data_IF_600832849536
#
_entry.id   IF_600832849536
#
_cell.length_a   1.000
_cell.length_b   1.000
_cell.length_c   1.000
_cell.angle_alpha   90.00
_cell.angle_beta   90.00
_cell.angle_gamma   90.00
#
_symmetry.space_group_name_H-M   'P 1'
#
loop_
_entity.id
_entity.type
_entity.pdbx_description
1 polymer ?
#
# COMPACT_ATOMS: atom_id res chain seq x y z
N UNK A 1 -23.44 -17.11 -27.19
CA UNK A 1 -23.85 -18.06 -26.27
C UNK A 1 -23.63 -19.56 -27.28
N UNK A 2 -22.31 -19.91 -26.40
CA UNK A 2 -23.13 -21.48 -25.97
C UNK A 2 -23.04 -21.94 -24.05
N UNK A 3 -23.25 -22.40 -23.77
CA UNK A 3 -23.17 -23.14 -22.32
C UNK A 3 -21.66 -23.53 -22.48
N UNK A 4 -21.32 -23.51 -21.10
CA UNK A 4 -20.34 -24.45 -20.32
C UNK A 4 -20.65 -24.27 -18.93
N UNK A 5 -20.83 -25.93 -18.70
CA UNK A 5 -21.06 -26.43 -17.45
C UNK A 5 -20.82 -26.15 -16.88
N UNK A 6 -21.64 -25.68 -15.40
CA UNK A 6 -21.11 -25.22 -13.74
C UNK A 6 -20.49 -27.02 -13.29
N UNK A 7 -19.33 -27.50 -13.06
CA UNK A 7 -18.80 -28.18 -12.42
C UNK A 7 -19.10 -28.02 -10.83
N UNK A 8 -19.30 -29.26 -9.89
CA UNK A 8 -19.98 -29.38 -8.45
C UNK A 8 -18.91 -27.82 -8.02
N UNK A 9 -19.09 -27.48 -6.90
CA UNK A 9 -18.64 -26.82 -6.24
C UNK A 9 -17.71 -27.56 -5.30
N UNK A 10 -16.85 -27.79 -5.00
CA UNK A 10 -16.22 -28.64 -4.25
C UNK A 10 -15.62 -27.48 -2.69
N UNK A 11 -16.23 -28.49 -1.65
CA UNK A 11 -16.62 -28.19 -0.22
C UNK A 11 -14.89 -27.27 0.40
N UNK A 12 -15.25 -26.61 0.92
CA UNK A 12 -14.18 -25.80 1.24
C UNK A 12 -13.74 -26.24 2.72
N UNK A 13 -13.42 -27.50 3.21
CA UNK A 13 -12.72 -27.99 4.08
C UNK A 13 -10.74 -27.74 3.79
N UNK A 14 -10.96 -26.17 4.53
CA UNK A 14 -9.93 -25.32 4.62
C UNK A 14 -9.21 -25.53 5.67
N UNK A 15 -7.87 -26.64 5.63
CA UNK A 15 -7.31 -27.18 6.75
C UNK A 15 -7.25 -26.74 8.39
N UNK A 16 -7.39 -27.29 8.94
CA UNK A 16 -7.14 -27.89 10.01
C UNK A 16 -5.80 -27.75 10.28
N UNK A 17 -5.27 -26.60 9.68
CA UNK A 17 -3.75 -26.57 10.19
C UNK A 17 -2.92 -26.42 11.28
N UNK A 18 -4.04 -26.77 12.74
CA UNK A 18 -3.54 -26.36 14.33
C UNK A 18 -2.49 -27.79 14.62
N UNK A 19 -1.41 -28.36 13.55
CA UNK A 19 -0.13 -29.40 14.05
C UNK A 19 1.03 -29.14 13.71
N UNK A 20 1.38 -28.80 14.84
CA UNK A 20 3.41 -28.90 14.93
C UNK A 20 3.62 -27.47 13.61
N UNK A 21 3.46 -25.99 13.38
CA UNK A 21 4.79 -25.51 13.20
C UNK A 21 5.71 -25.44 13.92
N UNK A 22 6.63 -26.10 13.22
CA UNK A 22 7.99 -26.70 13.85
C UNK A 22 8.92 -25.38 13.80
N UNK A 23 9.69 -25.26 14.78
CA UNK A 23 10.94 -24.11 15.12
C UNK A 23 12.09 -24.05 13.69
N UNK A 24 11.71 -24.37 12.38
CA UNK A 24 13.35 -24.76 11.74
C UNK A 24 13.26 -23.63 10.43
N UNK A 25 12.19 -23.27 10.03
CA UNK A 25 12.15 -22.10 8.83
C UNK A 25 12.93 -21.61 8.86
N UNK A 26 14.03 -21.07 8.54
CA UNK A 26 15.00 -19.94 8.59
C UNK A 26 14.22 -18.56 7.23
N UNK A 27 14.19 -17.47 8.41
CA UNK A 27 13.56 -16.34 7.48
C UNK A 27 14.20 -15.59 6.51
N UNK A 28 13.60 -15.55 5.32
CA UNK A 28 13.96 -14.53 4.46
C UNK A 28 14.35 -13.26 4.09
N UNK A 29 13.83 -13.00 5.21
CA UNK A 29 14.12 -11.52 5.79
C UNK A 29 13.71 -11.25 7.14
N UNK A 30 14.97 -10.80 7.30
CA UNK A 30 15.20 -10.56 9.16
C UNK A 30 15.78 -9.18 9.21
N UNK A 31 14.91 -8.17 10.26
CA UNK A 31 15.18 -6.93 10.49
C UNK A 31 14.93 -6.62 12.12
N UNK A 32 16.88 -6.08 12.17
CA UNK A 32 16.63 -5.82 14.00
C UNK A 32 17.33 -4.49 14.11
N UNK A 33 16.36 -3.92 15.07
CA UNK A 33 16.55 -2.50 15.45
C UNK A 33 16.51 -1.30 14.36
N UNK A 34 15.41 -1.53 13.68
CA UNK A 34 15.44 -0.65 12.27
C UNK A 34 15.32 0.68 12.29
N UNK A 35 16.11 1.58 11.84
CA UNK A 35 15.62 3.24 11.94
C UNK A 35 16.33 3.75 10.67
N UNK A 36 14.92 4.74 10.46
CA UNK A 36 15.00 5.84 9.61
C UNK A 36 14.40 7.19 10.36
N UNK A 37 15.65 7.80 10.41
CA UNK A 37 15.20 9.51 10.93
C UNK A 37 15.29 10.32 9.65
N UNK A 38 14.61 11.17 8.92
CA UNK A 38 15.16 12.04 7.91
C UNK A 38 15.37 13.40 8.61
N UNK A 39 16.39 13.94 8.23
CA UNK A 39 17.06 15.21 8.99
C UNK A 39 16.13 16.81 8.25
N UNK A 40 15.26 17.54 9.40
CA UNK A 40 15.17 18.57 8.99
C UNK A 40 15.98 19.49 9.05
N UNK A 41 16.43 20.45 7.92
CA UNK A 41 16.82 21.21 7.40
C UNK A 41 16.53 22.89 7.66
N UNK A 42 16.94 23.76 8.20
CA UNK A 42 16.47 25.25 8.11
C UNK A 42 17.77 26.34 7.69
N UNK A 43 17.29 27.38 7.74
CA UNK A 43 18.55 28.32 7.15
C UNK A 43 18.76 28.58 5.82
N UNK A 44 19.66 29.50 5.21
CA UNK A 44 20.44 29.48 4.61
C UNK A 44 21.58 28.29 4.36
N UNK A 45 22.31 28.09 5.48
CA UNK A 45 23.12 27.22 5.98
C UNK A 45 22.97 25.44 6.13
N UNK A 46 21.49 25.51 5.91
CA UNK A 46 20.91 24.05 5.61
C UNK A 46 21.26 23.32 7.08
N UNK A 47 21.38 23.95 8.54
CA UNK A 47 21.31 23.53 9.82
C UNK A 47 20.51 22.35 10.11
N UNK A 48 20.95 21.27 10.33
CA UNK A 48 19.89 19.92 10.71
C UNK A 48 19.26 21.05 12.79
N UNK A 49 17.70 20.99 12.24
CA UNK A 49 17.20 21.48 13.73
C UNK A 49 15.68 20.48 14.50
N UNK A 50 16.07 19.33 13.79
CA UNK A 50 15.36 18.26 13.95
C UNK A 50 15.41 16.69 13.40
N UNK A 51 14.56 15.77 13.53
CA UNK A 51 14.23 14.47 12.76
C UNK A 51 13.37 14.19 12.70
N UNK A 52 12.80 13.88 11.42
CA UNK A 52 11.05 12.94 10.92
C UNK A 52 11.47 11.40 11.63
N UNK A 53 11.48 11.03 12.76
CA UNK A 53 11.30 9.35 13.19
C UNK A 53 10.45 8.47 12.40
N UNK A 54 10.41 8.61 11.42
CA UNK A 54 9.56 7.78 10.07
C UNK A 54 9.55 6.23 10.70
N UNK A 55 11.09 5.50 11.27
CA UNK A 55 10.70 4.09 11.80
C UNK A 55 11.73 4.18 12.79
N UNK A 56 11.76 3.71 14.00
CA UNK A 56 12.60 4.16 14.82
C UNK A 56 12.91 2.89 16.29
N UNK A 57 13.46 1.78 15.43
CA UNK A 57 13.96 1.01 16.48
C UNK A 57 12.56 -0.40 15.90
N UNK A 58 12.69 -0.62 14.77
CA UNK A 58 11.35 -2.19 14.62
C UNK A 58 12.37 -3.37 14.61
N UNK A 59 12.10 -4.18 14.67
CA UNK A 59 12.07 -5.83 14.68
C UNK A 59 10.86 -6.61 14.45
N UNK A 60 11.79 -7.45 13.22
CA UNK A 60 10.55 -8.06 12.53
C UNK A 60 11.12 -9.65 11.42
N UNK A 61 10.38 -10.22 11.21
CA UNK A 61 11.19 -11.07 10.47
C UNK A 61 9.77 -11.75 9.44
N UNK A 62 10.06 -12.09 8.00
CA UNK A 62 9.34 -12.75 7.49
C UNK A 62 9.97 -14.31 6.81
N UNK A 63 8.86 -15.67 7.15
CA UNK A 63 9.26 -16.75 6.51
C UNK A 63 9.07 -16.52 5.06
N UNK A 64 9.97 -17.78 4.07
CA UNK A 64 9.79 -18.08 3.02
C UNK A 64 8.78 -18.83 2.62
N UNK A 65 7.40 -17.88 1.56
CA UNK A 65 6.24 -18.10 1.57
C UNK A 65 5.28 -17.69 2.27
N UNK A 66 5.76 -16.54 3.33
CA UNK A 66 4.85 -16.18 3.92
C UNK A 66 4.09 -14.72 3.61
N UNK A 67 3.02 -14.69 3.78
CA UNK A 67 2.47 -12.91 3.62
C UNK A 67 2.71 -12.36 4.79
N UNK A 68 3.29 -11.71 5.08
CA UNK A 68 3.68 -10.54 6.68
C UNK A 68 2.76 -9.11 6.19
N UNK A 69 1.59 -9.19 6.66
CA UNK A 69 0.87 -7.79 6.67
C UNK A 69 1.30 -6.71 7.36
N UNK A 70 1.68 -5.54 7.11
CA UNK A 70 1.86 -4.18 7.56
C UNK A 70 0.78 -2.94 8.05
N UNK A 71 -0.08 -2.87 9.02
CA UNK A 71 -1.28 -1.79 9.02
C UNK A 71 -1.05 -0.92 9.93
N UNK A 72 -1.99 -0.27 10.16
CA UNK A 72 -2.11 1.27 10.48
C UNK A 72 -2.29 2.52 9.94
N UNK A 73 -2.28 3.60 10.67
CA UNK A 73 -2.69 4.99 10.27
C UNK A 73 -1.76 5.54 9.39
N UNK A 74 -2.35 6.67 8.35
CA UNK A 74 -1.66 7.23 7.22
C UNK A 74 -0.64 7.51 7.87
N UNK A 75 0.33 8.23 7.47
CA UNK A 75 1.46 8.76 8.20
C UNK A 75 2.42 7.97 9.08
N UNK A 76 1.85 6.44 9.79
CA UNK A 76 2.92 6.10 10.72
C UNK A 76 4.24 5.45 10.38
N UNK A 77 4.70 5.02 9.33
CA UNK A 77 5.55 4.91 8.62
C UNK A 77 5.85 3.11 7.60
N UNK A 78 4.68 2.73 7.50
CA UNK A 78 4.85 1.65 6.33
C UNK A 78 5.74 1.79 5.46
N UNK A 79 5.22 2.58 4.81
CA UNK A 79 6.06 2.94 2.83
C UNK A 79 7.54 3.40 3.00
N UNK A 80 7.65 3.91 4.57
CA UNK A 80 8.95 4.23 4.81
C UNK A 80 9.54 2.81 4.86
N UNK A 81 9.61 1.84 5.76
CA UNK A 81 9.68 0.80 6.24
C UNK A 81 9.65 -0.24 5.08
N UNK A 82 8.77 -0.10 3.93
CA UNK A 82 8.69 -0.91 2.65
C UNK A 82 9.81 -0.79 1.82
N UNK A 83 10.51 0.37 1.74
CA UNK A 83 11.74 1.24 1.11
C UNK A 83 13.00 0.91 1.54
N UNK A 84 12.90 0.69 2.90
CA UNK A 84 14.01 0.47 4.00
C UNK A 84 14.55 -0.59 3.17
N UNK A 85 13.46 -1.92 3.82
CA UNK A 85 13.86 -3.22 3.36
C UNK A 85 14.01 -3.83 1.78
N UNK A 86 13.53 -2.87 0.78
CA UNK A 86 13.77 -3.07 -0.43
C UNK A 86 15.17 -2.49 -0.85
N UNK A 87 15.68 -1.83 0.20
CA UNK A 87 17.06 -0.80 -0.22
C UNK A 87 17.01 0.51 -1.42
N UNK A 88 15.60 1.10 -1.02
CA UNK A 88 15.17 1.82 -1.92
C UNK A 88 15.66 3.38 -1.03
N UNK A 89 15.81 3.43 0.03
CA UNK A 89 16.08 3.98 0.88
C UNK A 89 17.35 3.50 1.92
N UNK A 90 18.30 4.14 2.29
CA UNK A 90 19.28 3.87 3.02
C UNK A 90 18.71 3.97 4.38
N UNK A 91 18.80 2.67 5.57
CA UNK A 91 18.52 2.97 6.75
C UNK A 91 19.56 3.97 7.39
N UNK A 92 18.83 4.82 8.44
CA UNK A 92 19.99 5.01 9.60
C UNK A 92 20.60 4.69 10.58
N UNK A 93 19.91 3.13 10.99
CA UNK A 93 20.28 2.24 11.84
C UNK A 93 20.27 0.78 11.96
N UNK A 94 19.83 -0.10 12.44
CA UNK A 94 19.47 -1.23 12.53
C UNK A 94 20.13 -2.06 11.90
N UNK A 95 19.91 -3.06 11.59
CA UNK A 95 20.60 -4.13 10.24
C UNK A 95 19.04 -4.55 9.92
N UNK A 96 19.22 -5.46 8.61
CA UNK A 96 18.40 -5.78 7.28
C UNK A 96 19.33 -6.98 6.81
N UNK A 97 18.58 -8.23 7.28
CA UNK A 97 19.68 -9.27 6.71
C UNK A 97 17.92 -9.96 5.70
N UNK A 98 18.49 -10.41 4.60
CA UNK A 98 18.10 -11.11 3.33
C UNK A 98 18.94 -11.78 2.79
N UNK A 99 17.93 -13.80 3.18
CA UNK A 99 18.90 -14.76 2.95
C UNK A 99 19.59 -15.27 3.42
N UNK A 100 19.80 -14.79 4.52
CA UNK A 100 21.07 -14.59 5.49
C UNK A 100 22.38 -13.84 4.96
N UNK A 101 22.06 -12.71 4.38
CA UNK A 101 23.13 -11.79 3.86
C UNK A 101 22.62 -10.97 4.57
N UNK A 102 23.64 -9.79 4.95
CA UNK A 102 23.40 -8.18 5.62
C UNK A 102 23.36 -7.42 4.35
N UNK A 103 22.18 -6.77 4.15
CA UNK A 103 21.73 -6.13 3.18
C UNK A 103 21.93 -4.57 3.55
N UNK A 104 22.25 -4.05 4.62
CA UNK A 104 21.85 -2.87 5.16
C UNK A 104 22.26 -1.48 4.53
N UNK A 105 23.85 -2.01 4.35
CA UNK A 105 24.59 -0.52 3.87
C UNK A 105 25.11 -1.54 2.51
N UNK A 106 24.15 -2.20 1.52
CA UNK A 106 25.35 -2.44 0.45
C UNK A 106 25.23 -1.75 -0.50
N UNK A 107 26.64 -1.36 -1.60
CA UNK A 107 26.77 -0.64 -2.49
C UNK A 107 26.37 -0.97 -3.46
N UNK A 108 26.45 -0.33 -4.61
CA UNK A 108 25.72 -0.18 -6.27
C UNK A 108 25.71 -1.90 -6.89
N UNK A 109 27.04 -2.21 -6.11
CA UNK A 109 27.49 -3.37 -7.11
C UNK A 109 26.68 -4.87 -6.48
N UNK A 110 26.38 -4.39 -5.13
CA UNK A 110 25.94 -5.66 -4.52
C UNK A 110 24.03 -5.45 -4.56
N UNK A 111 23.72 -4.14 -4.49
CA UNK A 111 22.38 -4.23 -4.73
C UNK A 111 21.98 -4.41 -6.04
N UNK A 112 22.98 -5.06 -6.86
CA UNK A 112 22.20 -5.14 -8.45
C UNK A 112 21.63 -6.70 -8.41
N UNK A 113 22.27 -7.67 -7.54
CA UNK A 113 21.56 -8.99 -7.50
C UNK A 113 20.59 -8.90 -7.22
N UNK A 114 20.20 -8.03 -5.55
CA UNK A 114 19.39 -7.78 -4.57
C UNK A 114 17.87 -7.62 -5.49
N UNK A 115 17.89 -6.55 -6.14
CA UNK A 115 16.99 -6.00 -7.04
C UNK A 115 16.41 -7.02 -8.41
N UNK A 116 17.25 -8.38 -8.31
CA UNK A 116 16.13 -9.53 -8.66
C UNK A 116 15.51 -10.47 -8.02
N UNK A 117 16.18 -10.48 -6.47
CA UNK A 117 15.16 -11.16 -5.77
C UNK A 117 13.88 -10.07 -4.88
N UNK A 118 14.45 -9.39 -4.83
CA UNK A 118 13.72 -8.04 -4.32
C UNK A 118 12.79 -7.52 -4.99
N UNK A 119 11.35 -7.31 -4.98
CA UNK A 119 10.90 -6.22 -5.69
C UNK A 119 9.31 -5.55 -5.18
N UNK A 120 9.38 -4.40 -6.02
CA UNK A 120 8.47 -3.48 -4.99
C UNK A 120 6.96 -3.52 -6.02
N UNK A 121 5.98 -3.11 -5.59
CA UNK A 121 4.51 -3.11 -6.28
C UNK A 121 4.57 -1.67 -5.33
N UNK A 122 4.08 -0.50 -6.49
CA UNK A 122 3.84 0.79 -5.71
C UNK A 122 2.49 1.11 -5.81
N UNK A 123 2.24 1.93 -4.56
CA UNK A 123 1.23 2.59 -4.09
C UNK A 123 0.25 3.00 -5.29
N UNK A 124 0.59 3.76 -6.18
CA UNK A 124 0.50 4.38 -7.48
C UNK A 124 0.73 3.47 -8.94
N UNK A 125 -0.56 2.84 -9.50
CA UNK A 125 -0.69 2.30 -10.57
C UNK A 125 -0.16 3.57 -11.65
N UNK A 126 -0.41 4.31 -11.62
CA UNK A 126 -0.87 5.52 -12.42
C UNK A 126 0.84 5.89 -13.03
N UNK A 127 1.54 6.92 -11.53
CA UNK A 127 2.70 7.47 -11.87
C UNK A 127 4.27 6.49 -11.89
N UNK A 128 3.58 5.23 -11.72
CA UNK A 128 4.62 3.81 -11.36
C UNK A 128 4.35 3.71 -12.78
N UNK A 129 4.02 3.86 -14.11
CA UNK A 129 4.02 3.44 -15.33
C UNK A 129 4.19 4.61 -16.03
N UNK A 130 5.31 4.29 -17.16
CA UNK A 130 5.55 5.71 -17.87
C UNK A 130 4.67 5.77 -19.07
N UNK A 131 3.85 6.80 -18.88
CA UNK A 131 2.55 6.88 -20.31
C UNK A 131 3.03 6.45 -21.93
N UNK A 132 4.22 7.11 -21.75
CA UNK A 132 4.84 7.26 -23.50
C UNK A 132 5.54 5.85 -24.04
N UNK A 133 5.32 4.61 -22.95
CA UNK A 133 5.92 3.66 -23.37
C UNK A 133 4.90 2.73 -22.92
N UNK A 134 4.91 1.42 -24.42
CA UNK A 134 4.01 0.02 -24.74
C UNK A 134 4.12 -0.92 -22.97
N UNK A 135 3.11 -1.27 -23.20
CA UNK A 135 3.04 -2.28 -21.80
C UNK A 135 3.83 -3.17 -22.20
N UNK A 136 4.33 -4.12 -23.27
CA UNK A 136 5.54 -4.69 -23.91
C UNK A 136 6.73 -4.34 -23.26
N UNK A 137 6.92 -2.86 -23.49
CA UNK A 137 7.96 -1.82 -22.94
C UNK A 137 8.11 -1.83 -21.41
N UNK A 138 7.14 -1.31 -21.09
CA UNK A 138 6.93 -1.37 -19.43
C UNK A 138 6.87 -2.80 -18.85
N UNK A 139 6.79 -3.84 -18.78
CA UNK A 139 7.05 -5.15 -18.36
C UNK A 139 8.18 -5.89 -18.66
N UNK A 140 8.77 -5.45 -20.10
CA UNK A 140 10.36 -6.21 -20.16
C UNK A 140 11.50 -5.46 -19.67
N UNK A 141 10.93 -4.21 -19.35
CA UNK A 141 12.45 -3.06 -18.27
C UNK A 141 13.14 -3.99 -17.70
N UNK A 142 12.63 -4.76 -16.54
CA UNK A 142 13.52 -5.37 -15.36
C UNK A 142 14.26 -6.66 -16.43
N UNK A 143 14.16 -7.02 -17.46
CA UNK A 143 15.02 -7.79 -18.02
C UNK A 143 16.11 -7.25 -19.01
N UNK A 144 15.56 -6.01 -19.20
CA UNK A 144 17.01 -5.37 -19.85
C UNK A 144 18.03 -4.61 -18.96
N UNK A 145 16.95 -4.08 -17.82
CA UNK A 145 17.94 -3.27 -16.56
C UNK A 145 18.91 -4.25 -15.80
N UNK A 146 18.41 -5.77 -15.94
CA UNK A 146 19.23 -6.82 -15.26
C UNK A 146 20.38 -7.36 -16.22
N UNK A 147 19.85 -7.30 -17.42
CA UNK A 147 20.53 -8.50 -18.59
C UNK A 147 20.23 -9.66 -18.39
N UNK A 148 18.71 -9.74 -18.29
CA UNK A 148 18.21 -11.39 -18.08
C UNK A 148 17.32 -11.60 -19.38
N UNK A 149 17.83 -13.01 -19.97
CA UNK A 149 16.83 -12.96 -21.57
C UNK A 149 16.08 -14.53 -20.98
N UNK A 150 14.81 -14.16 -21.14
CA UNK A 150 13.78 -15.52 -20.81
C UNK A 150 13.83 -16.36 -22.12
N UNK A 151 13.78 -17.40 -21.27
CA UNK A 151 13.50 -18.91 -22.16
C UNK A 151 12.31 -18.72 -23.23
N UNK A 152 12.47 -18.50 -24.75
CA UNK A 152 11.61 -18.09 -25.31
C UNK A 152 11.13 -16.59 -25.88
N UNK A 153 12.47 -16.16 -25.42
CA UNK A 153 12.56 -14.54 -26.00
C UNK A 153 11.66 -13.55 -25.05
N UNK A 154 12.06 -12.79 -24.91
CA UNK A 154 11.54 -11.57 -23.72
C UNK A 154 10.08 -11.37 -24.41
N UNK A 155 9.31 -11.21 -25.51
CA UNK A 155 8.33 -11.12 -26.14
C UNK A 155 6.75 -12.23 -25.74
N UNK A 156 7.50 -13.02 -25.51
CA UNK A 156 6.62 -14.76 -25.12
C UNK A 156 6.77 -14.66 -23.51
N UNK A 157 7.49 -14.21 -22.86
CA UNK A 157 7.66 -14.17 -21.70
C UNK A 157 6.71 -12.65 -20.92
N UNK A 158 7.04 -11.82 -21.41
CA UNK A 158 5.39 -10.69 -21.40
C UNK A 158 4.23 -11.03 -21.35
N UNK A 159 3.95 -11.61 -22.48
CA UNK A 159 2.88 -11.93 -22.91
C UNK A 159 1.96 -13.19 -22.09
N UNK A 160 3.09 -14.09 -21.62
CA UNK A 160 2.41 -14.86 -20.42
C UNK A 160 2.52 -14.30 -19.44
N UNK A 161 3.52 -13.57 -19.06
CA UNK A 161 2.62 -12.30 -17.16
C UNK A 161 1.67 -11.50 -17.59
N UNK A 162 1.47 -11.45 -18.60
CA UNK A 162 0.03 -10.28 -18.86
C UNK A 162 -1.37 -11.53 -18.46
N UNK A 163 -1.35 -13.05 -19.27
CA UNK A 163 -2.17 -13.32 -19.13
C UNK A 163 -2.00 -13.92 -17.32
N UNK A 164 -0.78 -14.14 -16.70
CA UNK A 164 -0.81 -14.48 -15.44
C UNK A 164 -1.22 -13.73 -14.33
N UNK A 165 -1.88 -12.14 -15.10
CA UNK A 165 -2.05 -11.60 -13.99
C UNK A 165 -4.03 -11.10 -14.57
N UNK A 166 -3.88 -11.75 -15.62
CA UNK A 166 -5.43 -11.61 -15.90
C UNK A 166 -6.09 -10.82 -17.26
N UNK A 167 -4.58 -10.66 -17.96
CA UNK A 167 -4.66 -9.90 -19.11
C UNK A 167 -4.45 -10.67 -20.66
N UNK A 168 -5.26 -10.01 -21.70
CA UNK A 168 -4.95 -10.56 -22.92
C UNK A 168 -3.30 -10.16 -23.33
N UNK A 169 -2.85 -11.62 -24.04
CA UNK A 169 -0.98 -11.34 -24.75
C UNK A 169 -1.38 -10.11 -25.67
N UNK A 170 -2.50 -9.97 -26.16
CA UNK A 170 -2.33 -8.32 -27.88
C UNK A 170 -2.52 -7.42 -26.66
N UNK A 171 -2.61 -7.29 -25.93
CA UNK A 171 -2.38 -5.77 -25.11
C UNK A 171 -0.78 -5.40 -24.87
N UNK A 172 0.12 -6.39 -25.32
CA UNK A 172 1.68 -5.85 -25.43
C UNK A 172 1.94 -4.96 -26.15
N UNK A 173 1.02 -4.10 -27.16
CA UNK A 173 1.39 -2.83 -27.85
C UNK A 173 0.79 -1.66 -27.30
N UNK A 174 -0.12 -2.08 -26.24
CA UNK A 174 -1.20 -0.78 -26.19
C UNK A 174 -0.32 -0.15 -24.67
N UNK A 175 -0.61 1.17 -24.96
CA UNK A 175 -0.14 2.03 -23.81
C UNK A 175 -1.05 2.28 -22.29
N UNK A 176 -0.41 2.28 -21.55
CA UNK A 176 -1.50 2.55 -19.90
C UNK A 176 -2.53 3.17 -19.81
N UNK A 177 -2.69 4.23 -20.60
CA UNK A 177 -3.90 4.79 -20.84
C UNK A 177 -5.01 4.56 -20.99
N UNK A 178 -5.04 3.24 -21.79
CA UNK A 178 -5.76 2.57 -22.51
C UNK A 178 -6.23 1.77 -21.10
N UNK A 179 -6.26 0.89 -20.33
CA UNK A 179 -6.47 0.45 -19.09
C UNK A 179 -7.23 1.24 -18.20
N UNK A 180 -8.20 0.46 -17.65
CA UNK A 180 -8.46 0.79 -16.26
C UNK A 180 -7.74 0.88 -14.96
N UNK A 181 -7.77 2.05 -13.84
CA UNK A 181 -6.86 1.35 -12.82
C UNK A 181 -6.77 0.21 -11.95
N UNK A 182 -7.45 -0.90 -11.95
CA UNK A 182 -6.78 -2.61 -11.71
C UNK A 182 -6.48 -2.96 -12.72
N UNK A 183 -6.51 -2.61 -13.99
CA UNK A 183 -5.53 -3.42 -15.26
C UNK A 183 -4.16 -3.01 -15.46
N UNK A 184 -3.98 -1.27 -14.62
CA UNK A 184 -2.76 -1.10 -14.31
C UNK A 184 -2.19 -1.67 -13.10
N UNK A 185 -2.81 -1.62 -12.49
CA UNK A 185 -2.16 -2.24 -10.96
C UNK A 185 -1.85 -3.48 -11.81
N UNK A 186 -2.52 -4.37 -12.27
CA UNK A 186 -2.15 -6.08 -12.73
C UNK A 186 -0.50 -6.01 -13.30
N UNK A 187 -0.82 -4.81 -14.31
CA UNK A 187 0.55 -4.32 -15.26
C UNK A 187 1.77 -4.13 -14.23
N UNK A 188 1.25 -3.85 -13.03
CA UNK A 188 2.39 -3.12 -11.93
C UNK A 188 2.54 -4.60 -11.37
N UNK A 189 1.96 -5.33 -11.45
CA UNK A 189 1.88 -6.32 -10.63
C UNK A 189 3.13 -7.94 -11.28
N UNK A 190 2.66 -7.26 -12.59
CA UNK A 190 3.38 -8.72 -13.99
C UNK A 190 4.90 -8.00 -14.17
N UNK A 191 5.25 -6.55 -14.02
CA UNK A 191 6.63 -5.99 -14.22
C UNK A 191 7.03 -6.81 -13.09
N UNK A 192 6.70 -6.42 -11.89
CA UNK A 192 7.27 -7.01 -9.93
C UNK A 192 7.45 -8.30 -10.64
N UNK A 193 7.07 -9.22 -11.05
CA UNK A 193 7.00 -10.78 -11.38
C UNK A 193 8.06 -11.21 -11.98
N UNK A 194 8.22 -10.17 -13.30
CA UNK A 194 9.33 -10.51 -14.68
C UNK A 194 10.38 -11.26 -14.01
N UNK A 195 11.41 -11.04 -13.30
CA UNK A 195 12.38 -11.30 -12.94
C UNK A 195 12.30 -12.88 -11.86
N UNK A 196 11.16 -12.98 -11.51
CA UNK A 196 10.91 -14.25 -10.69
C UNK A 196 11.47 -13.65 -8.97
N UNK A 197 11.03 -12.69 -8.38
CA UNK A 197 11.79 -12.17 -7.11
C UNK A 197 10.97 -13.66 -5.74
N UNK A 198 12.02 -13.48 -5.05
CA UNK A 198 12.08 -14.41 -3.32
C UNK A 198 11.09 -13.67 -2.95
N UNK A 199 11.21 -11.79 -2.45
CA UNK A 199 10.48 -11.24 -1.88
C UNK A 199 9.49 -10.16 -2.53
N UNK A 200 8.58 -10.21 -2.14
CA UNK A 200 7.14 -8.59 -3.04
C UNK A 200 7.24 -7.69 -2.03
N UNK A 201 7.65 -6.80 -2.05
CA UNK A 201 6.66 -5.84 -1.40
C UNK A 201 5.99 -4.87 -2.01
N UNK A 202 4.63 -4.75 -1.43
CA UNK A 202 3.25 -3.81 -2.18
C UNK A 202 2.95 -2.94 -1.32
N UNK A 203 3.10 -2.05 -1.29
CA UNK A 203 3.11 -0.68 -0.58
C UNK A 203 1.17 -0.65 -0.90
N UNK A 204 0.58 -0.85 -0.40
CA UNK A 204 -0.92 -0.35 -0.52
C UNK A 204 -1.39 -1.01 -2.19
N UNK A 205 -1.97 -1.21 -2.30
CA UNK A 205 -1.81 -2.10 -3.81
C UNK A 205 -3.02 -2.32 -4.28
N UNK A 206 -3.66 -1.30 -3.45
CA UNK A 206 -5.31 -1.50 -3.47
C UNK A 206 -5.82 0.05 -3.24
N UNK A 207 -5.44 0.62 -2.36
CA UNK A 207 -5.72 1.81 -1.97
C UNK A 207 -6.39 2.72 -3.06
N UNK A 208 -5.96 2.76 -4.29
CA UNK A 208 -6.87 3.70 -5.19
C UNK A 208 -7.46 2.94 -6.19
N UNK A 209 -8.31 1.83 -5.94
CA UNK A 209 -9.21 1.24 -6.83
C UNK A 209 -10.34 0.81 -5.99
N UNK A 210 -11.22 0.74 -6.52
CA UNK A 210 -12.33 0.41 -6.41
C UNK A 210 -13.10 -1.04 -5.59
N UNK A 211 -14.14 -0.62 -4.56
CA UNK A 211 -13.87 -2.53 -3.80
C UNK A 211 -13.91 -3.60 -4.13
N UNK A 212 -14.99 -3.31 -5.64
CA UNK A 212 -14.54 -4.46 -6.11
C UNK A 212 -13.79 -5.17 -6.74
N UNK A 213 -13.06 -4.17 -7.28
CA UNK A 213 -11.61 -4.06 -7.99
C UNK A 213 -10.54 -4.70 -6.85
N UNK A 214 -10.73 -3.76 -5.31
CA UNK A 214 -9.44 -4.35 -4.34
C UNK A 214 -9.33 -6.30 -4.31
N UNK A 215 -10.98 -6.32 -4.10
CA UNK A 215 -10.63 -8.42 -4.19
C UNK A 215 -10.42 -8.83 -4.91
N UNK A 216 -10.79 -8.41 -6.16
CA UNK A 216 -10.15 -8.71 -7.41
C UNK A 216 -8.13 -8.88 -7.67
N UNK A 217 -7.74 -7.85 -6.69
CA UNK A 217 -6.19 -7.98 -6.84
C UNK A 217 -6.09 -8.63 -5.55
N UNK A 218 -6.72 -8.34 -4.47
CA UNK A 218 -6.23 -9.36 -3.35
C UNK A 218 -5.97 -10.56 -3.76
N UNK A 219 -7.26 -11.42 -4.53
CA UNK A 219 -7.37 -12.55 -5.08
C UNK A 219 -6.36 -13.09 -5.69
N UNK A 220 -5.97 -12.22 -6.42
CA UNK A 220 -4.95 -12.35 -7.41
C UNK A 220 -3.18 -12.31 -6.76
N UNK A 221 -3.40 -11.87 -5.86
CA UNK A 221 -1.84 -12.06 -4.75
C UNK A 221 -2.04 -13.44 -4.22
N UNK A 222 -2.91 -13.82 -3.68
CA UNK A 222 -3.42 -15.34 -3.11
C UNK A 222 -3.17 -16.25 -4.32
N UNK A 223 -3.71 -16.20 -5.29
CA UNK A 223 -3.49 -17.00 -6.44
C UNK A 223 -1.82 -17.15 -6.93
N UNK A 224 -1.09 -16.21 -7.18
CA UNK A 224 -0.42 -15.73 -7.25
C UNK A 224 1.32 -16.43 -6.02
N UNK A 225 0.31 -16.22 -4.84
CA UNK A 225 1.49 -16.21 -3.93
C UNK A 225 1.25 -18.37 -3.87
N UNK A 226 0.48 -19.03 -4.10
CA UNK A 226 0.14 -20.36 -3.94
C UNK A 226 0.85 -20.80 -5.22
N UNK A 227 0.89 -19.99 -6.38
CA UNK A 227 1.32 -20.91 -7.71
C UNK A 227 3.08 -20.75 -7.56
N UNK A 228 3.42 -19.32 -7.19
CA UNK A 228 4.78 -19.42 -7.39
C UNK A 228 6.01 -19.38 -6.03
N UNK A 229 4.89 -19.54 -4.74
CA UNK A 229 5.69 -19.78 -3.75
C UNK A 229 6.30 -18.26 -3.16
N UNK A 230 5.56 -17.33 -3.34
CA UNK A 230 6.01 -15.82 -3.60
C UNK A 230 6.23 -15.67 -1.97
N UNK A 231 7.05 -14.75 -1.31
CA UNK A 231 7.34 -14.05 -0.30
C UNK A 231 6.68 -12.81 -0.08
N UNK A 232 5.49 -12.45 0.64
CA UNK A 232 4.80 -10.52 0.59
C UNK A 232 4.86 -10.23 1.98
N UNK A 233 5.36 -9.06 1.34
CA UNK A 233 5.24 -7.84 2.74
C UNK A 233 4.24 -6.64 2.10
N UNK A 234 2.69 -7.34 2.49
CA UNK A 234 1.90 -6.23 2.44
C UNK A 234 1.66 -5.16 3.11
N UNK A 235 1.63 -3.84 2.72
CA UNK A 235 1.39 -2.53 3.56
C UNK A 235 -0.12 -2.00 3.15
N UNK A 236 -0.95 -1.88 4.19
CA UNK A 236 -2.66 -1.37 3.93
C UNK A 236 -2.83 -0.35 4.80
N UNK A 237 -3.57 -0.12 4.89
CA UNK A 237 -4.55 1.04 5.85
C UNK A 237 -5.49 0.19 6.55
N UNK A 238 -6.31 -0.09 5.54
CA UNK A 238 -7.48 -1.66 6.27
C UNK A 238 -7.13 -2.71 6.24
N UNK A 239 -7.82 -3.03 7.29
CA UNK A 239 -7.29 -4.24 8.40
C UNK A 239 -8.25 -5.37 7.47
N UNK A 240 -9.76 -4.82 7.20
CA UNK A 240 -10.48 -5.99 6.19
C UNK A 240 -9.69 -6.73 4.78
N UNK A 241 -8.87 -5.79 3.93
CA UNK A 241 -7.69 -6.60 3.14
C UNK A 241 -7.04 -7.19 3.44
N UNK A 242 -6.28 -6.98 4.73
CA UNK A 242 -5.10 -7.72 5.40
C UNK A 242 -5.35 -9.27 5.92
N UNK A 243 -6.71 -9.17 6.17
CA UNK A 243 -7.52 -9.96 7.08
C UNK A 243 -7.17 -11.72 5.75
N UNK A 244 -7.92 -11.65 4.69
CA UNK A 244 -7.74 -12.37 3.84
C UNK A 244 -6.32 -13.07 2.87
N UNK A 245 -5.42 -11.85 2.84
CA UNK A 245 -4.38 -12.17 2.27
C UNK A 245 -3.03 -12.77 3.37
N UNK A 246 -2.94 -12.40 4.81
CA UNK A 246 -1.94 -12.24 5.43
C UNK A 246 -2.15 -13.49 6.33
N UNK A 247 -0.53 -13.75 6.55
CA UNK A 247 -0.33 -15.11 7.46
C UNK A 247 -0.04 -14.60 9.16
N UNK A 248 0.55 -13.33 9.58
CA UNK A 248 1.13 -12.46 10.11
C UNK A 248 0.55 -11.25 10.15
N UNK A 249 0.35 -10.34 10.92
CA UNK A 249 -0.35 -8.97 11.23
C UNK A 249 0.76 -8.18 11.86
N UNK A 250 1.55 -7.22 11.07
CA UNK A 250 2.31 -5.99 12.27
C UNK A 250 1.69 -5.16 12.04
N UNK A 251 0.98 -4.19 13.19
CA UNK A 251 0.47 -3.54 13.55
C UNK A 251 1.59 -1.96 14.04
N UNK A 252 1.88 -0.95 12.95
CA UNK A 252 2.17 -0.04 13.46
C UNK A 252 1.87 1.26 13.68
N UNK A 253 2.17 1.91 14.87
CA UNK A 253 2.34 3.16 15.10
C UNK A 253 3.36 4.15 15.38
N UNK A 254 3.10 5.18 14.47
CA UNK A 254 4.66 6.11 14.78
C UNK A 254 5.74 5.68 14.76
N UNK A 255 5.85 4.79 13.36
CA UNK A 255 7.57 4.29 13.02
C UNK A 255 7.99 3.22 14.18
N UNK A 256 6.79 2.58 15.02
CA UNK A 256 7.44 1.09 16.03
C UNK A 256 6.21 0.43 15.40
N UNK A 257 6.82 -1.03 15.82
CA UNK A 257 5.91 -1.94 16.08
C UNK A 257 4.72 -1.90 17.11
N UNK A 258 3.49 -1.77 17.48
CA UNK A 258 2.75 -2.22 18.70
C UNK A 258 2.31 -3.66 19.11
N UNK A 259 2.09 -4.24 17.94
CA UNK A 259 1.65 -5.45 18.14
C UNK A 259 2.25 -6.84 16.72
N UNK A 260 2.31 -7.49 16.70
CA UNK A 260 2.79 -8.50 15.92
C UNK A 260 2.20 -10.25 16.72
N UNK A 261 1.39 -10.38 15.69
CA UNK A 261 0.21 -12.07 15.82
C UNK A 261 0.20 -12.07 14.65
N UNK A 262 -0.14 -13.96 14.60
CA UNK A 262 -0.86 -14.18 13.31
C UNK A 262 -2.03 -13.60 12.97
N UNK A 263 -2.31 -13.93 12.11
CA UNK A 263 -4.19 -12.86 11.58
C UNK A 263 -4.89 -13.33 13.10
N UNK A 264 -5.63 -14.69 13.38
CA UNK A 264 -6.36 -15.16 13.46
C UNK A 264 -6.27 -14.68 15.18
N UNK A 265 -5.75 -14.64 16.13
CA UNK A 265 -5.25 -14.33 17.68
C UNK A 265 -4.93 -12.53 17.45
N UNK A 266 -5.18 -11.85 16.23
CA UNK A 266 -5.03 -10.79 16.17
C UNK A 266 -6.19 -9.97 16.27
N UNK A 267 -7.40 -10.87 15.34
CA UNK A 267 -8.87 -10.47 15.58
C UNK A 267 -9.50 -11.02 16.37
N UNK A 268 -8.86 -12.50 16.93
CA UNK A 268 -9.42 -12.70 17.95
C UNK A 268 -9.64 -12.03 19.83
N UNK A 269 -8.69 -11.71 19.81
CA UNK A 269 -7.99 -10.98 21.06
C UNK A 269 -6.76 -10.22 21.13
N UNK A 270 -7.21 -8.86 20.47
CA UNK A 270 -5.92 -7.53 20.39
C UNK A 270 -5.42 -7.32 21.47
N UNK A 271 -4.41 -7.27 21.67
CA UNK A 271 -3.87 -6.80 23.04
C UNK A 271 -3.85 -5.34 23.49
N UNK A 272 -2.88 -4.76 21.78
CA UNK A 272 -2.46 -3.28 21.98
C UNK A 272 -3.51 -2.44 22.06
N UNK A 273 -4.21 -1.39 23.03
CA UNK A 273 -5.51 -0.64 22.85
C UNK A 273 -5.92 0.09 21.61
N UNK A 274 -4.64 0.72 20.72
CA UNK A 274 -4.72 0.47 19.48
C UNK A 274 -4.80 -0.26 18.13
N UNK A 275 -4.36 -1.41 18.20
CA UNK A 275 -4.85 -2.34 17.43
C UNK A 275 -6.64 -2.90 17.98
N UNK A 276 -6.86 -3.00 19.19
CA UNK A 276 -8.34 -2.90 19.63
C UNK A 276 -9.60 -1.75 19.20
N UNK A 277 -8.54 -0.70 18.78
CA UNK A 277 -9.35 0.47 18.42
C UNK A 277 -9.80 0.29 16.95
N UNK A 278 -8.66 -0.11 16.16
CA UNK A 278 -8.39 -0.13 14.16
C UNK A 278 -9.11 -1.09 14.47
N UNK A 279 -9.34 -2.56 15.09
CA UNK A 279 -10.34 -3.74 14.68
C UNK A 279 -11.66 -3.27 15.03
N UNK A 280 -12.27 -2.73 16.06
CA UNK A 280 -13.74 -1.93 16.30
C UNK A 280 -13.82 -1.02 14.91
N UNK A 281 -13.03 -0.45 14.12
CA UNK A 281 -13.36 0.34 13.25
C UNK A 281 -13.83 -0.96 11.57
N UNK A 282 -13.38 -1.78 11.73
CA UNK A 282 -13.52 -2.84 10.84
C UNK A 282 -15.00 -3.58 10.65
N UNK A 283 -15.51 -3.12 9.29
CA UNK A 283 -16.77 -3.90 8.77
C UNK A 283 -17.02 -5.50 9.29
N UNK A 284 -18.28 -5.43 9.94
CA UNK A 284 -18.40 -7.12 10.12
C UNK A 284 -19.44 -7.25 8.17
N UNK A 285 -18.50 -8.38 7.49
CA UNK A 285 -19.20 -8.36 6.46
C UNK A 285 -20.52 -9.12 6.44
N UNK A 286 -20.60 -9.97 7.58
CA UNK A 286 -22.04 -11.44 7.55
C UNK A 286 -23.03 -10.09 8.00
N UNK A 287 -24.36 -10.03 6.77
CA UNK A 287 -25.14 -9.01 7.09
C UNK A 287 -25.98 -9.06 8.44
N UNK A 288 -26.69 -11.01 9.04
CA UNK A 288 -26.51 -11.43 10.15
C UNK A 288 -25.96 -11.15 11.45
N UNK A 289 -24.95 -10.71 11.30
CA UNK A 289 -23.99 -9.99 12.41
C UNK A 289 -23.23 -8.66 12.45
N UNK A 290 -24.46 -8.13 11.17
CA UNK A 290 -24.39 -6.46 11.43
C UNK A 290 -25.46 -5.77 12.46
N UNK A 291 -26.41 -6.82 12.67
CA UNK A 291 -27.21 -6.49 13.63
C UNK A 291 -26.95 -6.75 15.18
N UNK A 292 -25.58 -7.29 15.36
CA UNK A 292 -25.09 -7.23 16.56
C UNK A 292 -24.06 -6.47 16.96
N UNK A 293 -24.69 -5.28 18.17
CA UNK A 293 -23.97 -3.80 18.11
C UNK A 293 -22.41 -3.75 18.43
N UNK A 294 -21.66 -3.33 17.19
CA UNK A 294 -20.56 -3.62 17.40
C UNK A 294 -20.23 -2.04 18.10
N UNK A 295 -19.83 -2.26 18.92
CA UNK A 295 -19.31 -1.04 19.74
C UNK A 295 -18.08 -0.31 18.91
N UNK A 296 -17.73 0.70 18.51
CA UNK A 296 -16.92 1.12 17.77
C UNK A 296 -15.77 1.98 18.94
N UNK A 297 -15.06 2.07 18.63
CA UNK A 297 -14.42 3.03 19.63
C UNK A 297 -13.47 4.26 18.72
N UNK A 298 -13.81 5.42 19.12
CA UNK A 298 -13.54 6.77 18.43
C UNK A 298 -12.51 7.23 18.73
N UNK A 299 -10.87 6.84 19.24
CA UNK A 299 -10.12 7.83 19.34
C UNK A 299 -9.61 9.59 19.16
N UNK A 300 -10.42 10.09 20.27
CA UNK A 300 -9.99 11.56 20.14
C UNK A 300 -8.36 11.81 19.90
N UNK A 301 -9.03 12.97 19.28
CA UNK A 301 -7.41 13.54 18.58
C UNK A 301 -6.56 13.55 18.01
N UNK A 302 -5.71 14.02 16.95
CA UNK A 302 -4.83 14.02 16.18
C UNK A 302 -3.59 12.91 16.52
N UNK A 303 -3.96 12.48 15.10
CA UNK A 303 -1.80 11.69 15.32
C UNK A 303 -1.05 12.42 15.36
N UNK A 304 -0.41 12.43 16.74
CA UNK A 304 0.64 13.03 17.07
C UNK A 304 2.13 13.32 15.75
N UNK A 305 2.90 14.30 15.92
CA UNK A 305 3.66 14.79 15.02
C UNK A 305 4.96 13.63 14.90
N UNK A 306 5.12 13.19 14.11
CA UNK A 306 6.15 12.34 13.81
C UNK A 306 7.49 13.08 13.72
N UNK A 307 7.95 14.32 13.91
CA UNK A 307 8.95 15.31 14.21
C UNK A 307 9.63 15.26 15.46
N UNK A 308 7.96 15.62 16.17
CA UNK A 308 8.14 15.15 18.34
C UNK A 308 7.50 14.20 18.48
N UNK A 309 7.34 13.04 18.22
CA UNK A 309 6.59 12.02 18.83
C UNK A 309 6.54 12.30 20.44
N UNK A 310 5.39 11.38 20.86
CA UNK A 310 5.47 11.26 22.61
C UNK A 310 6.24 10.50 23.27
N UNK A 311 6.84 11.01 24.49
CA UNK A 311 7.77 10.28 25.33
C UNK A 311 7.05 8.66 25.66
N UNK A 312 8.08 7.83 26.18
CA UNK A 312 7.83 6.48 26.50
C UNK A 312 6.71 5.48 25.52
N UNK A 313 5.45 5.10 25.37
CA UNK A 313 4.60 4.66 25.12
C UNK A 313 4.37 5.33 24.13
N UNK A 314 4.30 5.84 22.50
CA UNK A 314 3.89 6.36 21.71
C UNK A 314 2.67 7.03 21.27
N UNK A 315 1.46 5.98 21.69
CA UNK A 315 0.88 5.66 22.12
C UNK A 315 -0.16 6.15 22.80
N UNK A 316 0.35 6.73 23.91
CA UNK A 316 -0.26 7.24 25.65
C UNK A 316 -1.17 8.41 25.33
N UNK A 317 -0.94 9.42 24.25
CA UNK A 317 -1.85 10.37 24.42
C UNK A 317 -3.16 10.51 23.39
N UNK A 318 -3.36 8.57 23.16
CA UNK A 318 -4.63 8.76 22.89
C UNK A 318 -4.97 7.35 23.12
N UNK A 319 -4.30 7.00 24.33
CA UNK A 319 -4.84 5.47 24.73
C UNK A 319 -5.49 5.68 26.74
N UNK A 320 -6.25 4.85 26.84
CA UNK A 320 -7.47 5.00 27.69
C UNK A 320 -6.91 4.29 28.75
N UNK A 321 -5.76 3.52 28.41
CA UNK A 321 -4.93 2.66 29.82
C UNK A 321 -3.82 3.12 30.11
N UNK A 322 -3.71 4.64 29.57
CA UNK A 322 -2.43 5.27 29.91
C UNK A 322 -2.28 5.87 31.28
N UNK A 323 -0.75 5.34 32.19
CA UNK A 323 -0.36 5.73 33.51
C UNK A 323 0.67 6.76 32.96
N UNK A 324 1.07 6.86 34.39
CA UNK A 324 2.91 7.90 34.34
C UNK A 324 4.05 6.72 33.70
N UNK A 325 3.62 5.64 34.12
CA UNK A 325 5.02 4.16 33.35
C UNK A 325 4.57 4.74 31.66
N UNK A 326 3.26 4.72 31.04
CA UNK A 326 3.32 5.14 29.64
C UNK A 326 3.93 6.18 29.29
N UNK A 327 4.08 7.69 30.15
CA UNK A 327 4.68 8.44 29.35
C UNK A 327 5.76 8.54 29.59
N UNK A 328 6.45 7.77 30.18
CA UNK A 328 7.74 8.05 30.77
C UNK A 328 9.13 7.15 30.74
N UNK A 329 8.08 5.75 29.79
CA UNK A 329 8.98 4.92 29.78
C UNK A 329 8.31 3.82 28.36
N UNK A 330 9.35 3.94 27.62
CA UNK A 330 8.80 2.67 26.45
C UNK A 330 8.81 1.44 26.56
N UNK A 331 7.60 1.12 26.19
CA UNK A 331 6.78 -0.41 26.12
C UNK A 331 8.08 -1.39 25.09
N UNK A 332 8.50 -2.41 26.29
CA UNK A 332 9.71 -3.14 25.03
C UNK A 332 8.33 -4.02 23.91
N UNK A 333 8.95 -4.42 22.92
CA UNK A 333 8.13 -5.62 22.09
C UNK A 333 8.03 -6.97 22.67
N UNK A 334 7.29 -7.41 23.45
CA UNK A 334 7.20 -9.11 24.57
C UNK A 334 6.08 -9.97 24.13
N UNK A 335 6.94 -10.98 23.97
CA UNK A 335 5.92 -11.88 23.70
C UNK A 335 5.11 -12.53 24.66
N UNK A 336 3.39 -11.94 24.76
CA UNK A 336 3.01 -12.23 25.80
C UNK A 336 2.28 -13.42 25.67
N UNK A 337 1.73 -14.13 24.35
CA UNK A 337 1.20 -15.33 24.23
C UNK A 337 1.63 -16.20 22.95
N UNK A 338 1.80 -17.39 23.00
CA UNK A 338 2.68 -17.90 21.75
C UNK A 338 2.38 -17.51 19.93
N UNK A 339 3.35 -16.42 20.09
CA UNK A 339 3.17 -16.20 18.24
C UNK A 339 2.56 -14.69 18.45
N UNK A 340 2.44 -14.28 19.52
CA UNK A 340 1.84 -13.00 19.99
C UNK A 340 2.59 -12.01 20.78
N UNK A 341 3.71 -11.26 19.85
CA UNK A 341 4.27 -10.10 20.06
C UNK A 341 3.37 -8.48 20.84
N UNK A 342 3.35 -7.75 21.71
CA UNK A 342 2.85 -6.64 21.97
C UNK A 342 4.06 -6.10 22.67
N UNK A 343 3.77 -4.32 22.27
CA UNK A 343 4.55 -3.31 23.27
C UNK A 343 3.72 -2.46 24.25
N UNK A 344 3.56 -3.02 24.80
CA UNK A 344 2.41 -2.27 25.86
C UNK A 344 2.49 -2.63 27.57
N UNK A 345 2.24 -1.94 28.12
CA UNK A 345 2.67 -1.97 29.73
C UNK A 345 0.99 -2.70 30.25
N UNK A 346 0.14 -2.08 30.04
CA UNK A 346 -1.36 -2.34 30.37
C UNK A 346 -1.86 -3.19 28.91
N UNK A 347 -1.69 -4.27 28.50
CA UNK A 347 -2.60 -4.87 27.69
C UNK A 347 -3.70 -5.15 28.16
N UNK A 348 -4.53 -5.18 26.60
CA UNK A 348 -6.20 -5.73 27.17
C UNK A 348 -6.84 -7.39 27.19
N UNK A 349 -6.12 -7.95 26.51
CA UNK A 349 -6.15 -9.91 26.27
C UNK A 349 -4.40 -10.55 26.58
N UNK A 350 -3.81 -9.36 27.65
CA UNK A 350 -3.06 -10.39 28.51
C UNK A 350 -2.64 -9.95 29.73
N UNK A 351 -1.70 -10.51 30.69
CA UNK A 351 -1.58 -10.23 31.71
C UNK A 351 -0.94 -8.66 32.16
N UNK A 352 -1.38 -8.10 32.62
CA UNK A 352 -0.40 -6.57 33.23
C UNK A 352 0.86 -6.28 33.50
N UNK A 353 1.74 -6.03 32.67
CA UNK A 353 2.83 -5.83 32.96
C UNK A 353 3.09 -5.07 33.77
N UNK A 354 2.34 -3.63 34.43
CA UNK A 354 2.45 -2.98 35.40
C UNK A 354 1.82 -2.71 36.31
N UNK A 355 1.00 -3.79 36.90
CA UNK A 355 0.08 -3.83 37.77
C UNK A 355 0.04 -2.92 38.95
N UNK A 356 0.96 -2.67 39.28
CA UNK A 356 1.49 -1.33 40.22
C UNK A 356 0.87 0.19 40.05
N UNK A 357 0.68 0.65 38.53
CA UNK A 357 0.60 1.78 38.15
C UNK A 357 -0.54 1.85 37.87
N UNK A 358 -1.47 1.86 38.78
CA UNK A 358 -3.32 2.25 38.06
C UNK A 358 -3.38 3.64 38.05
N UNK A 359 -3.03 4.92 38.25
CA UNK A 359 -2.90 5.85 38.21
C UNK A 359 -3.26 6.48 36.77
N UNK A 360 -4.66 6.46 36.21
CA UNK A 360 -4.53 7.08 34.61
C UNK A 360 -4.43 8.39 34.54
N UNK A 361 -3.76 8.50 33.80
CA UNK A 361 -3.17 10.06 33.20
C UNK A 361 -4.59 10.67 33.15
N UNK A 362 -4.92 11.98 33.11
CA UNK A 362 -6.26 12.54 33.07
C UNK A 362 -6.63 12.60 31.51
N UNK A 363 -5.65 12.89 30.33
CA UNK A 363 -5.82 12.63 29.16
C UNK A 363 -6.33 10.95 28.54
N UNK A 364 -6.32 10.54 29.03
CA UNK A 364 -6.65 8.57 29.34
C UNK A 364 -8.35 8.62 29.52
N UNK A 365 -8.79 9.73 30.35
CA UNK A 365 -10.36 9.29 30.52
C UNK A 365 -11.01 9.86 29.92
N UNK A 366 -10.49 10.55 28.58
CA UNK A 366 -11.00 11.58 27.77
C UNK A 366 -11.03 10.69 26.45
N UNK A 367 -9.72 9.98 26.37
CA UNK A 367 -9.05 9.33 24.73
C UNK A 367 -10.43 8.82 24.39
N UNK A 368 -11.42 7.62 24.35
CA UNK A 368 -12.37 7.61 23.74
C UNK A 368 -13.79 7.94 23.83
N UNK A 369 -14.85 7.81 22.62
CA UNK A 369 -15.91 8.04 22.50
C UNK A 369 -16.64 6.66 21.94
N UNK A 370 -16.98 5.72 23.03
CA UNK A 370 -17.86 4.33 22.76
C UNK A 370 -18.93 4.81 21.52
N UNK A 371 -19.03 4.39 20.31
CA UNK A 371 -20.43 4.57 19.67
C UNK A 371 -21.02 3.42 19.50
N UNK A 372 -22.19 3.40 19.87
CA UNK A 372 -23.21 1.97 19.79
C UNK A 372 -23.88 2.53 17.88
N UNK A 373 -22.78 1.47 16.90
CA UNK A 373 -23.91 1.68 15.84
C UNK A 373 -24.80 0.58 15.53
N UNK A 374 -26.29 1.30 15.74
CA UNK A 374 -27.35 0.98 15.53
C UNK A 374 -28.05 0.81 13.85
N UNK A 375 -28.13 -0.58 13.59
CA UNK A 375 -28.97 -1.28 12.11
C UNK A 375 -29.98 -0.23 12.06
N UNK A 376 -29.76 0.22 10.91
CA UNK A 376 -31.04 0.95 9.96
C UNK A 376 -32.32 0.08 10.08
N UNK A 377 -33.56 0.44 10.26
CA UNK A 377 -34.15 -0.65 10.00
C UNK A 377 -34.52 -0.27 8.51
N UNK A 378 -35.20 -1.27 7.67
CA UNK A 378 -35.41 -1.74 6.67
C UNK A 378 -36.77 -0.87 6.11
N UNK A 379 -36.47 1.01 5.95
CA UNK A 379 -37.69 1.09 5.27
C UNK A 379 -37.79 0.73 4.14
N UNK A 380 -39.22 0.87 3.98
CA UNK A 380 -40.15 -0.39 2.66
C UNK A 380 -39.89 0.78 2.08
N UNK A 381 -39.17 -0.16 0.61
CA UNK A 381 -38.65 0.40 -0.62
C UNK A 381 -39.79 0.49 -1.15
N UNK A 382 -40.80 0.83 -1.93
CA UNK A 382 -42.36 0.30 -1.99
C UNK A 382 -41.67 0.46 -3.94
N UNK A 383 -41.80 -0.47 -4.31
CA UNK A 383 -41.43 -0.70 -5.42
C UNK A 383 -42.99 -0.55 -6.59
N UNK A 384 -43.00 0.75 -7.56
CA UNK A 384 -43.88 0.43 -8.21
C UNK A 384 -44.12 -0.64 -9.27
N UNK A 385 -45.51 -1.33 -9.39
CA UNK A 385 -45.59 -2.25 -10.21
C UNK A 385 -45.49 -1.89 -12.02
N UNK A 386 -45.66 -2.22 -12.68
CA UNK A 386 -45.29 -2.51 -13.92
C UNK A 386 -46.69 -2.19 -14.66
N UNK A 387 -46.55 -0.78 -15.27
CA UNK A 387 -48.18 -0.64 -16.00
C UNK A 387 -48.59 -1.52 -17.19
N UNK A 388 -49.78 -1.61 -17.01
CA UNK A 388 -50.73 -2.28 -18.45
C UNK A 388 -50.85 -1.54 -19.68
N UNK A 389 -50.29 -1.73 -20.79
CA UNK A 389 -51.28 -1.33 -21.98
C UNK A 389 -52.59 -0.47 -21.83
N UNK A 390 -52.84 0.49 -22.51
CA UNK A 390 -54.26 0.81 -23.11
C UNK A 390 -55.39 0.83 -23.45
N UNK A 391 -56.31 0.20 -23.53
CA UNK A 391 -57.55 0.44 -24.71
C UNK A 391 -57.93 2.04 -24.75
N UNK A 392 -58.69 2.36 -26.11
CA UNK A 392 -58.82 3.73 -25.81
C UNK A 392 -60.19 3.77 -26.59
N UNK A 393 -60.51 5.43 -25.92
CA UNK A 393 -62.37 6.04 -26.15
C UNK A 393 -61.73 7.55 -25.38
N UNK A 394 -62.41 8.75 -25.68
CA UNK A 394 -62.53 9.69 -26.92
C UNK A 394 -62.66 10.67 -26.63
N UNK A 395 -62.47 11.99 -27.40
CA UNK A 395 -62.64 13.12 -27.79
C UNK A 395 -62.42 13.88 -26.69
N UNK A 396 -61.55 15.52 -27.20
CA UNK A 396 -61.82 16.13 -28.85
C UNK A 396 -61.47 17.83 -28.14
N UNK A 397 -61.27 19.01 -29.32
CA UNK A 397 -61.01 20.00 -29.55
C UNK A 397 -59.19 20.49 -28.53
N UNK A 398 -57.98 20.75 -29.16
CA UNK A 398 -58.00 22.28 -30.09
C UNK A 398 -58.14 23.57 -28.61
N UNK A 399 -57.27 24.00 -29.20
CA UNK A 399 -55.92 24.82 -30.16
C UNK A 399 -54.86 25.54 -29.56
N UNK A 400 -54.39 25.67 -30.98
CA UNK A 400 -52.66 26.30 -30.95
C UNK A 400 -52.60 28.06 -30.63
N UNK A 401 -51.59 27.94 -29.56
CA UNK A 401 -50.45 29.41 -30.73
C UNK A 401 -49.92 29.76 -29.38
N UNK A 402 -48.18 29.92 -29.57
CA UNK A 402 -47.97 30.46 -29.23
C UNK A 402 -47.30 32.02 -30.23
N UNK A 403 -46.48 33.19 -29.67
CA UNK A 403 -45.32 33.63 -28.73
C UNK A 403 -45.16 34.34 -28.27
N UNK A 404 -43.85 34.63 -27.56
CA UNK A 404 -43.17 36.04 -27.80
C UNK A 404 -43.39 37.00 -27.25
N UNK A 405 -43.15 38.28 -26.37
CA UNK A 405 -41.90 38.01 -25.50
C UNK A 405 -41.63 38.91 -24.81
N UNK A 406 -40.84 39.75 -24.60
CA UNK A 406 -40.19 41.29 -23.94
C UNK A 406 -40.11 41.89 -22.41
N UNK A 407 -39.01 42.04 -21.83
CA UNK A 407 -38.17 43.13 -21.33
C UNK A 407 -39.01 42.93 -19.38
N UNK A 408 -37.69 43.28 -18.73
CA UNK A 408 -36.74 44.59 -18.14
C UNK A 408 -37.92 45.43 -17.52
N UNK A 409 -36.29 45.07 -15.70
CA UNK A 409 -36.69 45.99 -14.84
C UNK A 409 -38.22 46.76 -13.68
N UNK A 410 -37.51 46.73 -13.09
CA UNK A 410 -36.51 47.68 -12.17
C UNK A 410 -36.70 48.04 -10.86
N UNK A 411 -35.55 48.08 -9.76
CA UNK A 411 -34.96 48.13 -8.34
C UNK A 411 -36.51 48.74 -7.75
N UNK A 412 -36.43 48.38 -6.59
CA UNK A 412 -36.85 49.90 -5.55
C UNK A 412 -35.77 49.58 -4.12
N UNK A 413 -35.72 50.93 -3.94
CA UNK A 413 -34.69 51.09 -2.78
C UNK A 413 -35.82 51.93 -1.71
N UNK A 414 -35.94 51.61 -0.74
CA UNK A 414 -34.71 52.17 0.20
C UNK A 414 -34.86 52.83 1.26
N UNK A 415 -34.75 52.99 3.03
CA UNK A 415 -34.74 54.03 4.29
C UNK A 415 -34.19 53.34 5.55
N UNK A 416 -33.56 53.51 5.89
CA UNK A 416 -33.35 54.97 7.44
C UNK A 416 -33.82 54.78 8.56
N UNK A 417 -33.14 54.94 9.32
CA UNK A 417 -32.30 56.06 9.63
C UNK A 417 -31.54 56.09 10.76
N UNK A 418 -30.08 55.97 11.09
CA UNK A 418 -29.22 56.37 12.26
C UNK A 418 -29.51 56.04 13.87
N UNK A 419 -28.57 55.82 14.63
CA UNK A 419 -27.43 56.02 14.77
C UNK A 419 -26.20 54.77 15.49
N UNK A 420 -25.00 55.01 15.78
CA UNK A 420 -23.80 55.61 15.86
C UNK A 420 -22.79 55.11 16.51
N UNK A 421 -21.64 56.20 17.08
CA UNK A 421 -20.48 55.67 17.94
C UNK A 421 -19.34 54.60 17.02
N UNK A 422 -18.37 55.78 16.99
CA UNK A 422 -16.61 54.61 16.73
C UNK A 422 -16.40 54.18 17.56
N UNK A 423 -15.31 53.11 17.85
CA UNK A 423 -13.89 52.94 17.94
C UNK A 423 -13.26 51.90 16.64
N UNK A 424 -11.61 52.12 16.82
CA UNK A 424 -11.00 52.09 15.98
C UNK A 424 -9.80 50.58 15.92
N UNK A 425 -9.93 49.66 14.98
CA UNK A 425 -9.00 48.93 14.94
C UNK A 425 -8.41 48.60 13.49
N UNK A 426 -6.96 48.92 13.76
CA UNK A 426 -6.01 47.88 12.78
C UNK A 426 -6.12 46.27 13.36
N UNK A 427 -5.46 45.56 12.10
CA UNK A 427 -4.96 45.74 11.04
C UNK A 427 -4.12 44.69 10.34
N UNK A 428 -3.36 44.07 9.76
CA UNK A 428 -3.22 43.19 8.60
C UNK A 428 -3.63 41.61 8.97
N UNK A 429 -4.04 41.28 7.27
CA UNK A 429 -4.36 40.22 7.38
C UNK A 429 -3.01 39.26 6.65
N UNK A 430 -2.43 38.40 6.45
CA UNK A 430 -1.89 37.77 5.64
C UNK A 430 -2.25 36.26 4.92
N UNK A 431 -2.07 36.37 3.28
CA UNK A 431 -2.37 35.35 2.83
C UNK A 431 -1.60 33.77 2.48
N UNK A 432 -2.29 33.49 2.09
CA UNK A 432 -1.68 31.91 2.01
C UNK A 432 -0.96 31.50 0.42
N UNK A 433 -0.06 30.98 0.62
CA UNK A 433 0.70 30.62 -1.16
C UNK A 433 0.01 29.88 -1.82
N UNK A 434 0.03 30.00 -3.30
CA UNK A 434 0.03 29.14 -4.46
C UNK A 434 0.75 27.51 -4.84
N UNK A 435 0.08 27.00 -5.84
CA UNK A 435 0.97 26.08 -6.45
C UNK A 435 1.33 26.86 -7.76
N UNK A 436 3.13 25.69 -7.76
CA UNK A 436 3.48 26.30 -9.07
C UNK A 436 3.48 25.43 -10.31
N UNK A 437 3.01 25.42 -11.47
CA UNK A 437 2.99 25.10 -13.06
C UNK A 437 4.12 25.46 -13.51
N UNK A 438 5.18 24.73 -14.37
CA UNK A 438 6.15 24.86 -14.98
C UNK A 438 5.87 24.79 -16.06
N UNK A 439 6.31 25.07 -17.27
CA UNK A 439 5.73 24.69 -18.69
C UNK A 439 7.03 24.49 -19.12
N UNK A 440 7.45 23.37 -20.29
CA UNK A 440 8.35 23.66 -21.32
C UNK A 440 8.56 24.62 -22.30
N UNK A 441 9.62 24.81 -22.81
CA UNK A 441 9.55 25.79 -23.74
C UNK A 441 10.82 25.32 -25.22
N UNK A 442 10.30 24.89 -25.75
CA UNK A 442 11.44 24.50 -27.34
C UNK A 442 12.13 25.70 -27.76
N UNK A 443 13.15 25.34 -28.35
CA UNK A 443 14.00 26.17 -29.72
C UNK A 443 15.00 25.27 -30.04
N UNK A 444 14.78 24.91 -31.56
CA UNK A 444 15.71 24.62 -32.71
C UNK A 444 16.29 25.42 -33.29
N UNK A 445 18.10 25.30 -33.37
CA UNK A 445 18.27 25.96 -34.87
C UNK A 445 19.77 25.23 -34.75
N UNK A 446 20.14 24.25 -36.24
CA UNK A 446 21.56 24.17 -36.57
C UNK A 446 22.14 25.54 -37.16
N UNK A 447 23.67 25.31 -38.09
CA UNK A 447 23.92 24.67 -38.73
C UNK A 447 25.31 24.24 -38.92
N UNK A 448 25.72 23.02 -39.44
CA UNK A 448 26.82 22.99 -40.81
C UNK A 448 28.15 22.32 -39.70
N UNK A 449 28.82 21.48 -40.75
CA UNK A 449 30.44 20.78 -40.24
C UNK A 449 31.36 21.31 -40.99
N UNK A 450 32.94 20.60 -41.52
CA UNK A 450 32.59 19.13 -41.92
C UNK A 450 33.39 18.42 -41.47
N UNK A 451 33.22 17.05 -41.96
CA UNK A 451 34.34 16.13 -42.21
C UNK A 451 35.81 16.18 -42.77
N UNK A 452 36.62 15.16 -42.43
CA UNK A 452 36.95 14.19 -43.41
C UNK A 452 37.02 12.74 -43.58
N UNK A 453 36.91 11.55 -43.81
CA UNK A 453 37.20 10.74 -44.64
C UNK A 453 37.82 9.36 -43.96
N UNK A 454 37.08 8.22 -44.16
CA UNK A 454 37.57 6.89 -44.68
C UNK A 454 39.27 6.45 -43.96
N UNK A 455 39.15 5.02 -43.87
CA UNK A 455 39.42 3.45 -44.41
C UNK A 455 39.43 2.61 -43.57
N UNK A 456 39.55 1.34 -44.23
CA UNK A 456 39.27 -0.10 -43.74
C UNK A 456 40.64 -0.42 -44.41
N UNK A 457 41.01 -1.33 -44.22
CA UNK A 457 41.00 -3.21 -44.69
C UNK A 457 41.05 -3.92 -44.18
N UNK A 458 40.03 -5.02 -44.88
CA UNK A 458 40.36 -6.32 -44.61
C UNK A 458 40.42 -7.41 -43.54
N UNK A 459 39.61 -8.92 -43.60
CA UNK A 459 39.77 -10.27 -43.29
C UNK A 459 41.02 -10.89 -44.13
N UNK A 460 41.21 -11.83 -43.62
CA UNK A 460 41.33 -12.93 -44.26
C UNK A 460 40.71 -14.52 -43.76
N UNK A 461 39.50 -14.98 -44.27
CA UNK A 461 39.83 -16.73 -44.03
C UNK A 461 40.48 -17.40 -45.13
N UNK A 462 40.52 -18.68 -45.40
CA UNK A 462 40.55 -19.43 -44.10
C UNK A 462 41.98 -20.75 -45.02
N UNK A 463 42.13 -21.75 -44.00
CA UNK A 463 43.09 -23.10 -44.40
C UNK A 463 42.66 -23.97 -43.84
N UNK A 464 42.21 -25.15 -44.46
CA UNK A 464 41.70 -26.41 -44.37
C UNK A 464 43.25 -27.04 -44.43
N UNK A 465 43.36 -28.29 -42.99
CA UNK A 465 43.82 -30.07 -43.27
C UNK A 465 43.88 -30.29 -42.35
N UNK A 466 42.91 -31.49 -42.27
CA UNK A 466 43.05 -32.72 -41.14
C UNK A 466 44.65 -33.93 -41.90
N UNK A 467 44.62 -34.73 -41.34
CA UNK A 467 45.07 -35.60 -40.34
C UNK A 467 46.19 -36.16 -40.46
N UNK A 468 46.70 -36.76 -38.96
CA UNK A 468 47.43 -37.92 -38.69
C UNK A 468 48.34 -37.76 -37.37
N UNK A 469 47.82 -38.83 -36.49
CA UNK A 469 47.65 -40.03 -36.35
C UNK A 469 49.57 -40.88 -36.03
N UNK A 470 49.63 -41.31 -34.37
CA UNK A 470 50.00 -42.27 -33.92
C UNK A 470 49.92 -42.55 -32.82
N UNK A 471 49.31 -43.90 -32.57
CA UNK A 471 49.57 -44.92 -31.28
C UNK A 471 50.80 -45.78 -31.02
N UNK A 472 50.77 -46.33 -30.01
CA UNK A 472 50.84 -46.32 -28.45
C UNK A 472 52.27 -47.05 -27.91
N UNK A 473 52.27 -46.54 -26.52
CA UNK A 473 52.51 -47.24 -25.61
C UNK A 473 52.03 -46.91 -24.20
N UNK A 474 51.13 -47.61 -23.11
CA UNK A 474 51.77 -48.91 -22.32
C UNK A 474 52.55 -48.83 -21.11
N UNK A 475 52.61 -48.55 -20.01
CA UNK A 475 52.96 -49.94 -19.18
C UNK A 475 51.79 -49.35 -17.77
#
# INVERSE_FOLDING_TARGET
>A
MPHVAGGPHADLERRDCAEAVSETEKPLLKVEGLVKHFPIKKGLLQRQVGAVKAVDGIDFDVRTGETLGVVGESGCGKSTMGRLITRLIEPTGGKVEFDGKDITHLGTGGLRPLRRDVQMIFQDPYGSLNPRHTIGTIVSAPFRLQGVEPEGGVKKEVQRLLELVGLSPEHYNRYPHEFSGGQRQRIGIARALALKPKLVVADEPVSALDVSIQAQVVNLLDDLQAELGLTYVIIAHDLSVVRHVSDRIAVMYLGKIVELADRDSLYKAPMHPYTKALMSAVPIPDPRRRAAKSERILLKGDVPSPISPPSGCRFHTRCWKATEICKTQEPPLLELKPGQRVACHHPENAEDQAPQDTVLLSAAADAIEVVTVGGAEPGAVSVPGPASEPDPEAEAAERTAKPSADDAATASAGTGTETGTETVSAGEASPGPSAEQSAERSAEEEPSGPEPSESEPSEPEPSESEPSAEKPAKE
#
